data_IF_978781532338
#
_entry.id   IF_978781532338
#
_cell.length_a   1.000
_cell.length_b   1.000
_cell.length_c   1.000
_cell.angle_alpha   90.00
_cell.angle_beta   90.00
_cell.angle_gamma   90.00
#
_symmetry.space_group_name_H-M   'P 1'
#
loop_
_entity.id
_entity.type
_entity.pdbx_description
1 polymer ?
#
# COMPACT_ATOMS: atom_id res chain seq x y z
N UNK A 1 -5.05 -16.27 4.28
CA UNK A 1 -4.76 -16.51 5.15
C UNK A 1 -3.29 -17.39 5.13
N UNK A 2 -2.09 -16.13 4.92
CA UNK A 2 -1.04 -15.87 5.18
C UNK A 2 -0.58 -17.23 5.91
N UNK A 3 0.10 -18.94 6.09
CA UNK A 3 0.76 -19.55 6.91
C UNK A 3 2.22 -18.77 6.47
N UNK A 4 3.00 -18.21 7.83
CA UNK A 4 3.85 -18.21 8.44
C UNK A 4 4.58 -19.13 8.36
N UNK A 5 5.59 -20.00 7.24
CA UNK A 5 6.29 -20.82 7.56
C UNK A 5 7.63 -20.27 8.23
N UNK A 6 7.89 -20.53 9.55
CA UNK A 6 9.72 -20.34 10.38
C UNK A 6 10.36 -21.39 9.34
N UNK A 7 11.18 -20.85 8.97
CA UNK A 7 12.19 -21.91 8.51
C UNK A 7 13.43 -21.59 9.41
N UNK A 8 13.73 -23.13 10.10
CA UNK A 8 14.53 -23.01 11.08
C UNK A 8 15.88 -22.85 10.35
N UNK A 9 16.79 -22.19 10.53
CA UNK A 9 18.16 -21.70 9.83
C UNK A 9 19.36 -23.02 10.29
N UNK A 10 19.33 -23.83 9.84
CA UNK A 10 20.45 -25.07 10.20
C UNK A 10 22.01 -24.32 10.07
N UNK A 11 22.79 -24.13 10.85
CA UNK A 11 24.64 -23.85 11.57
C UNK A 11 25.27 -24.55 10.45
N UNK A 12 26.30 -23.64 10.27
CA UNK A 12 27.57 -23.72 9.67
C UNK A 12 27.70 -23.91 8.60
N UNK A 13 28.88 -22.56 8.06
CA UNK A 13 30.02 -22.15 7.51
C UNK A 13 30.93 -20.98 7.87
N UNK A 14 31.36 -21.63 8.59
CA UNK A 14 32.72 -20.70 8.93
C UNK A 14 33.69 -20.30 8.09
N UNK A 15 33.78 -18.79 7.89
CA UNK A 15 34.50 -17.63 7.22
C UNK A 15 35.16 -16.81 8.15
N UNK A 16 36.44 -16.92 7.98
CA UNK A 16 37.58 -16.18 8.76
C UNK A 16 37.28 -15.02 9.13
N UNK A 17 37.44 -14.78 10.37
CA UNK A 17 36.87 -13.24 10.99
C UNK A 17 38.76 -13.00 11.04
N UNK A 18 38.88 -11.77 10.15
CA UNK A 18 39.33 -10.43 10.42
C UNK A 18 39.17 -9.85 11.99
N UNK A 19 40.45 -10.05 13.29
CA UNK A 19 40.12 -9.73 14.70
C UNK A 19 39.58 -8.46 14.23
N UNK A 20 39.25 -7.47 14.55
CA UNK A 20 38.70 -6.57 15.26
C UNK A 20 38.53 -6.23 16.68
N UNK A 21 39.81 -5.41 16.78
CA UNK A 21 40.18 -5.05 18.30
C UNK A 21 38.97 -5.00 18.75
N UNK A 22 38.75 -5.77 20.17
CA UNK A 22 37.71 -5.92 21.19
C UNK A 22 37.50 -4.63 22.22
N UNK A 23 38.37 -3.62 21.77
CA UNK A 23 38.99 -2.37 23.00
C UNK A 23 38.83 -0.92 21.37
N UNK A 24 38.13 0.01 22.31
CA UNK A 24 38.00 1.30 21.35
C UNK A 24 39.30 2.05 21.73
N UNK A 25 39.50 3.22 20.77
CA UNK A 25 41.02 3.82 20.74
C UNK A 25 41.20 4.23 22.04
N UNK A 26 40.28 4.61 23.57
CA UNK A 26 40.26 4.87 24.88
C UNK A 26 40.69 4.13 25.45
N UNK A 27 40.69 2.43 25.19
CA UNK A 27 41.12 1.10 25.98
C UNK A 27 39.89 0.67 26.65
N UNK A 28 38.51 1.17 26.66
CA UNK A 28 37.50 0.44 26.69
C UNK A 28 37.03 -0.65 26.07
N UNK A 29 36.80 -1.62 26.85
CA UNK A 29 36.20 -2.95 26.20
C UNK A 29 34.40 -2.55 25.14
N UNK A 30 34.85 -3.10 23.66
CA UNK A 30 33.63 -2.66 22.46
C UNK A 30 32.49 -4.07 23.22
N UNK A 31 31.52 -3.26 23.86
CA UNK A 31 30.21 -4.44 24.21
C UNK A 31 30.07 -5.32 22.31
N UNK A 32 30.52 -6.47 22.33
CA UNK A 32 30.23 -7.51 21.41
C UNK A 32 29.00 -7.82 21.00
N UNK A 33 28.54 -7.97 22.02
CA UNK A 33 26.77 -8.41 22.20
C UNK A 33 25.99 -8.16 21.83
N UNK A 34 26.11 -6.56 21.08
CA UNK A 34 25.04 -5.86 20.70
C UNK A 34 24.72 -6.18 18.95
N UNK A 35 25.66 -7.01 18.34
CA UNK A 35 25.21 -7.15 16.92
C UNK A 35 24.34 -8.55 16.86
N UNK A 36 23.34 -8.35 17.06
CA UNK A 36 22.27 -9.08 16.32
C UNK A 36 21.62 -8.16 15.26
N UNK A 37 21.99 -8.16 14.07
CA UNK A 37 21.83 -7.87 13.08
C UNK A 37 19.97 -7.77 12.71
N UNK A 38 18.92 -7.54 13.46
CA UNK A 38 17.63 -7.20 13.62
C UNK A 38 17.48 -5.80 13.49
N UNK A 39 17.61 -5.36 12.74
CA UNK A 39 17.33 -3.85 11.94
C UNK A 39 15.57 -3.18 12.72
N UNK A 40 16.24 -2.86 13.75
CA UNK A 40 15.13 -2.01 14.86
C UNK A 40 14.10 -1.71 14.19
N UNK A 41 13.15 -1.39 13.50
CA UNK A 41 12.17 -0.77 13.27
C UNK A 41 12.15 0.71 14.17
N UNK A 42 12.56 2.02 13.56
CA UNK A 42 12.40 3.01 14.43
C UNK A 42 11.33 3.63 15.23
N UNK A 43 11.09 4.27 16.21
CA UNK A 43 10.51 4.37 17.01
C UNK A 43 8.89 5.27 16.21
N UNK A 44 8.03 4.99 15.79
CA UNK A 44 7.20 5.99 15.69
C UNK A 44 6.60 5.47 14.12
N UNK A 45 7.28 4.48 13.90
CA UNK A 45 6.88 4.15 11.97
C UNK A 45 6.31 3.03 12.04
N UNK A 46 5.25 2.96 11.91
CA UNK A 46 4.02 2.22 11.52
C UNK A 46 3.46 2.38 10.11
N UNK A 47 3.29 0.92 9.71
CA UNK A 47 2.29 0.83 8.46
C UNK A 47 1.01 0.08 8.32
N UNK A 48 -0.04 0.76 7.78
CA UNK A 48 -1.47 0.44 7.40
C UNK A 48 -1.98 0.07 5.93
N UNK A 49 -2.36 -0.54 5.73
CA UNK A 49 -4.02 0.08 4.38
C UNK A 49 -5.42 -0.11 5.06
N UNK A 50 -5.73 0.33 4.15
CA UNK A 50 -7.59 0.38 4.29
C UNK A 50 -8.11 -0.37 3.48
N UNK A 51 -9.35 -0.98 4.02
CA UNK A 51 -10.47 -1.61 3.58
C UNK A 51 -11.23 -0.85 2.40
N UNK A 52 -11.34 -1.13 1.08
CA UNK A 52 -11.93 -0.74 -0.03
C UNK A 52 -13.82 0.22 0.51
N UNK A 53 -14.31 -1.10 0.93
CA UNK A 53 -15.44 -0.87 1.11
C UNK A 53 -15.81 0.20 2.64
N UNK A 54 -15.22 0.20 3.62
CA UNK A 54 -15.42 0.52 4.55
C UNK A 54 -14.51 1.16 5.86
N UNK A 55 -13.45 1.43 4.91
CA UNK A 55 -12.59 2.38 5.08
C UNK A 55 -11.90 1.69 7.12
N UNK A 56 -11.75 0.39 7.00
CA UNK A 56 -11.17 0.00 8.35
C UNK A 56 -9.62 -0.12 7.54
N UNK A 57 -8.99 0.18 8.90
CA UNK A 57 -7.67 -0.51 9.13
C UNK A 57 -6.86 -1.40 9.23
N UNK A 58 -6.01 -2.02 8.77
CA UNK A 58 -6.08 -2.88 7.96
C UNK A 58 -3.95 -2.99 8.23
N UNK A 59 -3.30 -3.32 9.74
CA UNK A 59 -1.54 -2.78 10.23
C UNK A 59 -0.97 -4.08 9.18
N UNK A 60 -0.01 -3.25 8.68
CA UNK A 60 0.98 -4.04 7.74
C UNK A 60 2.47 -3.93 8.54
N UNK A 61 3.22 -4.69 8.17
CA UNK A 61 3.95 -5.43 9.11
C UNK A 61 5.70 -4.07 7.94
N UNK A 62 6.22 -3.34 8.90
CA UNK A 62 7.04 -2.43 8.20
C UNK A 62 8.34 -3.44 7.40
N UNK A 63 8.43 -3.34 5.86
CA UNK A 63 9.59 -4.50 5.60
C UNK A 63 10.61 -4.26 5.88
N UNK A 64 11.54 -4.68 6.75
CA UNK A 64 12.85 -4.39 7.44
C UNK A 64 13.65 -5.60 6.33
N UNK A 65 13.48 -6.03 5.61
CA UNK A 65 14.19 -7.64 4.86
C UNK A 65 14.35 -7.49 3.36
N UNK A 66 15.72 -6.60 2.73
CA UNK A 66 15.54 -6.33 1.80
C UNK A 66 15.52 -8.43 0.81
N UNK A 67 14.58 -9.06 1.21
CA UNK A 67 14.52 -10.05 0.78
C UNK A 67 14.34 -10.97 -0.73
N UNK A 68 13.38 -9.91 -1.26
CA UNK A 68 12.63 -9.85 -2.42
C UNK A 68 13.49 -8.95 -3.83
N UNK A 69 14.97 -8.78 -3.43
CA UNK A 69 15.30 -7.70 -4.02
C UNK A 69 16.08 -8.65 -5.55
N UNK A 70 16.12 -9.94 -5.30
CA UNK A 70 16.30 -10.74 -6.62
C UNK A 70 15.05 -10.50 -7.58
N UNK A 71 13.87 -10.51 -7.42
CA UNK A 71 12.38 -10.11 -8.00
C UNK A 71 12.62 -8.80 -8.24
N UNK A 72 13.33 -8.03 -8.64
CA UNK A 72 13.30 -6.28 -8.54
C UNK A 72 12.27 -5.35 -9.92
N UNK A 73 11.87 -6.99 -10.96
CA UNK A 73 11.29 -6.90 -12.57
C UNK A 73 9.87 -7.15 -11.75
N UNK A 74 9.57 -7.77 -10.68
CA UNK A 74 8.41 -8.17 -10.11
C UNK A 74 7.05 -9.10 -11.42
N UNK A 75 8.29 -9.35 -12.39
CA UNK A 75 7.41 -10.24 -13.09
C UNK A 75 6.72 -11.83 -13.06
N UNK A 76 7.64 -12.56 -12.86
CA UNK A 76 7.35 -13.71 -11.82
C UNK A 76 6.92 -13.63 -10.89
N UNK A 77 6.23 -12.80 -9.89
CA UNK A 77 5.77 -12.33 -9.19
C UNK A 77 6.51 -13.00 -7.82
N UNK A 78 5.79 -13.05 -6.29
CA UNK A 78 6.18 -13.43 -5.21
C UNK A 78 6.49 -15.40 -5.16
N UNK A 79 5.86 -15.72 -6.04
CA UNK A 79 5.92 -17.61 -6.11
C UNK A 79 6.67 -18.33 -6.99
N UNK A 80 6.59 -17.26 -8.49
CA UNK A 80 7.09 -17.59 -9.28
C UNK A 80 6.12 -18.23 -10.21
N UNK A 81 4.91 -18.44 -10.38
CA UNK A 81 3.80 -19.05 -10.63
C UNK A 81 3.03 -18.01 -11.82
N UNK A 82 3.88 -17.42 -12.55
CA UNK A 82 3.02 -16.79 -13.52
C UNK A 82 3.26 -16.63 -14.65
N UNK A 83 2.38 -16.81 -15.65
CA UNK A 83 2.93 -16.71 -17.19
C UNK A 83 2.52 -15.30 -17.45
N UNK A 84 3.79 -14.82 -17.97
CA UNK A 84 4.37 -13.52 -18.81
C UNK A 84 4.59 -13.45 -20.53
N UNK A 85 4.40 -12.76 -21.04
CA UNK A 85 4.61 -12.11 -22.81
C UNK A 85 6.80 -12.15 -22.19
N UNK A 86 7.21 -12.38 -21.37
CA UNK A 86 8.66 -12.61 -21.72
C UNK A 86 9.76 -10.85 -21.51
N UNK A 87 8.78 -10.05 -21.53
CA UNK A 87 9.95 -8.58 -21.00
C UNK A 87 8.72 -7.82 -19.81
N UNK A 88 9.68 -6.97 -19.48
CA UNK A 88 9.22 -6.39 -18.41
C UNK A 88 7.77 -5.95 -18.79
N UNK A 89 6.98 -5.71 -18.30
CA UNK A 89 5.97 -4.64 -18.23
C UNK A 89 4.72 -5.44 -18.95
N UNK A 90 5.26 -6.32 -19.45
CA UNK A 90 4.53 -7.64 -20.33
C UNK A 90 2.88 -7.99 -19.91
N UNK A 91 2.10 -8.29 -20.05
CA UNK A 91 0.66 -8.62 -18.97
C UNK A 91 1.20 -9.98 -19.05
N UNK A 92 0.10 -10.18 -17.43
CA UNK A 92 0.58 -11.28 -16.79
C UNK A 92 -1.13 -12.44 -16.24
N UNK A 93 -0.45 -13.43 -15.56
CA UNK A 93 -1.26 -14.02 -15.28
C UNK A 93 -1.01 -15.49 -14.46
N UNK A 94 -1.50 -14.89 -13.25
CA UNK A 94 -1.78 -15.96 -12.00
C UNK A 94 -1.55 -17.76 -12.84
N UNK A 95 -0.99 -18.38 -12.62
CA UNK A 95 -1.07 -20.16 -12.83
C UNK A 95 -2.06 -20.01 -11.78
N UNK A 96 -1.70 -19.96 -10.47
CA UNK A 96 -2.87 -20.61 -9.64
C UNK A 96 -4.18 -19.97 -8.94
N UNK A 97 -4.87 -20.20 -9.69
CA UNK A 97 -6.52 -19.64 -9.75
C UNK A 97 -7.10 -19.05 -8.65
N UNK A 98 -6.80 -19.89 -7.44
CA UNK A 98 -7.05 -18.94 -6.13
C UNK A 98 -6.38 -18.03 -5.51
N UNK A 99 -4.99 -17.77 -6.35
CA UNK A 99 -4.15 -16.20 -5.85
C UNK A 99 -4.56 -15.41 -6.89
N UNK A 100 -5.51 -15.56 -8.16
CA UNK A 100 -5.90 -14.75 -8.67
C UNK A 100 -6.53 -13.15 -8.22
N UNK A 101 -6.28 -12.20 -8.35
CA UNK A 101 -7.09 -11.20 -8.33
C UNK A 101 -8.72 -11.40 -8.48
N UNK A 102 -9.74 -10.81 -8.29
CA UNK A 102 -11.27 -10.48 -8.52
C UNK A 102 -10.97 -9.61 -9.64
N UNK A 103 -11.49 -10.08 -10.58
CA UNK A 103 -11.90 -9.35 -12.12
C UNK A 103 -12.11 -7.93 -12.01
N UNK A 104 -11.68 -7.37 -12.35
CA UNK A 104 -12.20 -5.61 -12.44
C UNK A 104 -13.00 -5.38 -13.20
N UNK A 105 -13.79 -4.85 -13.25
CA UNK A 105 -15.45 -4.22 -14.10
C UNK A 105 -14.39 -3.29 -15.66
N UNK A 106 -13.00 -3.09 -15.40
CA UNK A 106 -12.66 -2.70 -16.66
C UNK A 106 -11.11 -3.74 -16.12
N UNK A 107 -11.68 -4.74 -17.24
CA UNK A 107 -10.54 -5.78 -17.42
C UNK A 107 -9.01 -5.77 -17.67
N UNK A 108 -9.15 -4.79 -18.89
CA UNK A 108 -7.63 -4.79 -19.65
C UNK A 108 -6.83 -3.80 -18.68
N UNK A 109 -6.63 -3.53 -17.65
CA UNK A 109 -5.82 -3.38 -16.66
C UNK A 109 -5.88 -4.72 -15.49
N UNK A 110 -6.49 -5.55 -15.48
CA UNK A 110 -6.06 -6.74 -14.48
C UNK A 110 -4.85 -7.38 -14.96
N UNK A 111 -4.49 -7.41 -16.13
CA UNK A 111 -2.98 -8.26 -16.54
C UNK A 111 -1.92 -7.51 -15.45
N UNK A 112 -2.14 -6.47 -15.26
CA UNK A 112 -0.77 -5.34 -15.02
C UNK A 112 -0.95 -5.26 -13.52
N UNK A 113 -1.26 -6.39 -12.69
CA UNK A 113 -1.76 -6.09 -11.24
C UNK A 113 0.12 -5.92 -10.70
N UNK A 114 1.40 -6.19 -10.96
CA UNK A 114 2.50 -5.62 -10.37
C UNK A 114 2.56 -4.43 -10.50
N UNK A 115 2.03 -3.19 -11.29
CA UNK A 115 2.06 -2.06 -11.47
C UNK A 115 0.51 -1.16 -10.79
N UNK A 116 -0.13 -1.46 -11.27
CA UNK A 116 -1.29 -0.72 -11.04
C UNK A 116 -1.76 -1.22 -9.63
N UNK A 117 -1.76 0.09 -8.52
CA UNK A 117 -2.22 -0.44 -7.33
C UNK A 117 -3.53 -0.14 -6.99
N UNK A 118 -4.42 -1.06 -6.68
CA UNK A 118 -5.42 -0.58 -6.41
C UNK A 118 -5.87 -0.01 -4.63
N UNK A 119 -6.90 0.92 -4.34
CA UNK A 119 -6.93 1.46 -3.27
C UNK A 119 -6.40 0.99 -1.82
N UNK A 120 -6.63 -0.25 -1.75
CA UNK A 120 -6.49 -1.38 -1.03
C UNK A 120 -5.37 -2.03 -0.75
N UNK A 121 -4.28 -1.81 -2.15
CA UNK A 121 -3.04 -2.00 -1.87
C UNK A 121 -2.04 -0.55 -1.48
N UNK A 122 -2.74 0.45 -1.54
CA UNK A 122 -1.95 1.65 -0.58
C UNK A 122 -1.60 1.54 0.44
N UNK A 123 -0.16 1.52 0.77
CA UNK A 123 -0.02 1.35 2.02
C UNK A 123 0.81 2.62 3.00
N UNK A 124 -0.46 3.18 3.69
CA UNK A 124 -0.05 4.78 4.71
C UNK A 124 1.11 4.63 5.90
N UNK A 125 1.87 5.24 5.63
CA UNK A 125 3.17 5.38 6.54
C UNK A 125 2.93 6.34 7.87
N UNK A 126 2.92 6.54 8.77
CA UNK A 126 3.00 7.07 9.94
C UNK A 126 5.10 7.09 10.32
N UNK A 127 4.94 8.20 10.83
CA UNK A 127 6.81 8.37 10.71
C UNK A 127 7.05 9.59 11.80
N UNK A 128 8.53 9.48 12.67
CA UNK A 128 8.92 11.03 13.41
C UNK A 128 9.41 11.40 11.81
N UNK A 129 10.11 11.28 10.85
CA UNK A 129 11.07 11.54 10.05
C UNK A 129 10.94 11.29 8.71
N UNK A 130 10.79 11.89 7.85
CA UNK A 130 10.63 11.24 5.95
C UNK A 130 11.01 10.35 6.06
N UNK A 131 9.93 9.59 5.73
CA UNK A 131 10.16 8.02 5.25
C UNK A 131 10.76 7.71 3.79
N UNK A 132 11.20 7.75 2.95
CA UNK A 132 11.51 7.51 1.45
C UNK A 132 12.39 6.27 1.33
N UNK A 133 11.61 5.31 0.08
CA UNK A 133 12.22 3.70 -0.16
C UNK A 133 12.37 4.39 -1.74
N UNK A 134 13.19 4.24 -2.40
CA UNK A 134 13.74 4.11 -3.73
C UNK A 134 14.14 2.81 -4.13
N UNK A 135 13.93 2.38 -5.31
CA UNK A 135 14.37 1.14 -5.90
C UNK A 135 14.64 1.44 -7.70
N UNK A 136 15.93 0.80 -7.72
CA UNK A 136 16.12 1.27 -9.41
C UNK A 136 16.49 0.07 -9.62
N UNK A 137 16.07 -0.38 -10.91
CA UNK A 137 16.48 -1.40 -11.84
C UNK A 137 16.80 -1.27 -12.94
N UNK A 138 17.81 -1.72 -13.53
CA UNK A 138 18.54 -1.47 -15.60
C UNK A 138 19.00 -2.42 -15.89
N UNK A 139 18.25 -3.26 -16.55
CA UNK A 139 19.38 -4.54 -17.50
C UNK A 139 20.38 -3.92 -18.23
N UNK A 140 21.91 -4.49 -18.22
CA UNK A 140 22.76 -3.97 -18.57
C UNK A 140 22.88 -4.16 -20.45
N UNK A 141 22.05 -4.98 -20.96
CA UNK A 141 21.64 -5.60 -22.46
C UNK A 141 21.09 -3.98 -22.85
N UNK A 142 22.28 -3.49 -23.95
CA UNK A 142 21.48 -2.40 -24.95
C UNK A 142 20.89 -2.56 -26.11
N UNK A 143 20.24 -3.73 -26.16
CA UNK A 143 19.04 -4.22 -27.29
C UNK A 143 17.96 -4.28 -26.53
N UNK A 144 17.57 -4.93 -25.67
CA UNK A 144 16.53 -5.81 -24.44
C UNK A 144 16.35 -4.84 -23.78
N UNK A 145 16.61 -3.54 -23.83
CA UNK A 145 17.05 -2.70 -22.37
C UNK A 145 15.79 -2.53 -21.53
N UNK A 146 15.63 -2.79 -20.56
CA UNK A 146 14.72 -2.84 -19.31
C UNK A 146 15.06 -2.10 -18.02
N UNK A 147 14.22 -0.89 -17.73
CA UNK A 147 14.10 0.09 -16.49
C UNK A 147 12.87 0.21 -16.15
N UNK A 148 13.42 0.26 -14.53
CA UNK A 148 12.28 0.36 -13.54
C UNK A 148 12.82 0.86 -12.62
N UNK A 149 12.01 2.13 -11.99
CA UNK A 149 12.41 2.84 -11.07
C UNK A 149 11.04 3.25 -10.15
N UNK A 150 11.19 3.26 -9.02
CA UNK A 150 10.32 3.00 -7.86
C UNK A 150 10.60 4.35 -6.76
N UNK A 151 9.38 5.11 -6.43
CA UNK A 151 9.95 6.14 -5.26
C UNK A 151 8.30 5.90 -4.46
N UNK A 152 8.87 5.47 -3.06
CA UNK A 152 7.69 5.73 -2.12
C UNK A 152 8.09 7.01 -0.80
N UNK A 153 7.53 7.64 -1.16
CA UNK A 153 7.60 8.90 -0.02
C UNK A 153 6.48 9.16 1.15
N UNK A 154 7.14 9.32 2.14
CA UNK A 154 5.65 9.26 3.28
C UNK A 154 6.33 10.56 4.12
N UNK A 155 5.51 11.41 4.82
CA UNK A 155 6.07 12.13 5.84
C UNK A 155 4.73 12.72 6.40
N UNK A 156 4.64 12.76 7.88
CA UNK A 156 4.05 13.69 8.36
C UNK A 156 4.09 14.91 9.14
N UNK A 157 2.48 15.87 8.70
CA UNK A 157 2.90 17.19 9.01
C UNK A 157 2.64 17.67 10.75
N UNK A 158 2.11 16.31 11.28
CA UNK A 158 2.17 16.93 12.64
C UNK A 158 1.26 14.82 12.94
N UNK A 159 1.23 14.73 14.48
CA UNK A 159 1.10 13.86 15.17
C UNK A 159 -0.21 12.78 14.72
N UNK A 160 -1.17 13.46 13.76
CA UNK A 160 -2.67 12.89 13.78
C UNK A 160 -2.58 13.26 11.92
N UNK A 161 -2.07 14.15 11.33
CA UNK A 161 -1.68 14.70 9.46
C UNK A 161 -0.66 13.69 9.01
N UNK A 162 -0.20 13.42 7.93
CA UNK A 162 0.50 12.70 7.33
C UNK A 162 -0.07 12.58 5.26
N UNK A 163 0.86 12.25 4.64
CA UNK A 163 1.07 12.44 3.43
C UNK A 163 2.31 12.10 2.57
N UNK A 164 2.15 11.45 1.55
CA UNK A 164 2.99 11.29 0.42
C UNK A 164 2.86 10.74 -0.82
N UNK A 165 4.01 9.99 -1.25
CA UNK A 165 3.09 9.68 -3.34
C UNK A 165 4.12 8.06 -3.20
N UNK A 166 3.62 7.69 -4.52
CA UNK A 166 4.01 6.52 -4.93
C UNK A 166 4.26 6.73 -5.99
N UNK A 167 5.81 6.45 -6.81
CA UNK A 167 6.03 6.53 -8.32
C UNK A 167 6.25 5.39 -8.67
N UNK A 168 6.17 4.65 -9.93
CA UNK A 168 6.74 3.61 -10.69
C UNK A 168 6.66 3.87 -12.29
N UNK A 169 7.27 4.09 -12.57
CA UNK A 169 8.12 4.04 -13.85
C UNK A 169 8.29 2.79 -14.32
N UNK A 170 7.71 2.07 -15.45
CA UNK A 170 8.86 1.25 -15.89
C UNK A 170 9.03 1.37 -17.40
N UNK A 171 9.98 0.76 -17.98
CA UNK A 171 9.91 0.90 -19.37
C UNK A 171 10.94 -0.85 -19.95
N UNK A 172 10.65 -1.43 -20.95
CA UNK A 172 10.81 -2.35 -21.52
C UNK A 172 10.59 -2.47 -22.82
N UNK A 173 11.99 -2.83 -23.44
CA UNK A 173 12.12 -3.14 -25.03
C UNK A 173 11.43 -4.50 -25.54
N UNK A 174 11.55 -5.41 -25.36
CA UNK A 174 10.86 -6.89 -25.44
C UNK A 174 12.07 -7.40 -26.41
N UNK A 175 11.99 -8.79 -26.35
CA UNK A 175 13.10 -9.36 -27.48
C UNK A 175 12.48 -9.49 -28.77
N UNK A 176 11.64 -9.05 -29.45
CA UNK A 176 11.52 -9.28 -30.63
C UNK A 176 10.91 -7.71 -31.15
N UNK A 177 10.52 -7.34 -32.52
CA UNK A 177 10.07 -6.44 -32.81
C UNK A 177 8.75 -5.84 -32.76
N UNK A 178 8.58 -4.27 -32.28
CA UNK A 178 7.26 -4.38 -32.17
C UNK A 178 6.92 -4.34 -30.47
N UNK A 179 7.52 -5.14 -29.79
CA UNK A 179 7.19 -5.85 -28.12
C UNK A 179 7.94 -4.59 -27.06
N UNK A 180 7.70 -3.44 -27.01
CA UNK A 180 7.74 -2.70 -26.13
C UNK A 180 6.49 -2.19 -25.04
N UNK A 181 7.23 -1.86 -23.53
CA UNK A 181 6.03 -1.32 -22.60
C UNK A 181 6.47 0.30 -22.61
N UNK A 182 5.78 1.07 -21.43
CA UNK A 182 6.14 1.73 -21.56
C UNK A 182 5.23 2.79 -20.52
N UNK A 183 5.34 2.41 -18.96
CA UNK A 183 4.20 2.55 -17.86
C UNK A 183 4.71 3.71 -16.77
N UNK A 184 3.70 4.54 -16.81
CA UNK A 184 3.86 5.56 -15.25
C UNK A 184 2.84 5.53 -14.59
N UNK A 185 3.03 4.99 -13.38
CA UNK A 185 1.91 4.80 -12.32
C UNK A 185 2.13 5.77 -11.03
N UNK A 186 1.24 6.74 -10.53
CA UNK A 186 1.71 7.78 -9.61
C UNK A 186 0.08 7.61 -8.70
N UNK A 187 0.56 7.99 -7.33
CA UNK A 187 -0.17 7.71 -6.57
C UNK A 187 -0.08 8.79 -5.29
N UNK A 188 -1.16 9.92 -5.22
CA UNK A 188 -0.89 10.66 -4.26
C UNK A 188 -1.76 9.98 -2.85
N UNK A 189 -1.26 10.05 -1.56
CA UNK A 189 -2.10 9.68 -0.24
C UNK A 189 -1.91 10.73 0.90
N UNK A 190 -3.32 10.62 1.16
CA UNK A 190 -3.36 11.61 2.76
C UNK A 190 -4.32 10.70 3.68
N UNK A 191 -3.54 10.83 4.98
CA UNK A 191 -4.48 10.77 6.10
C UNK A 191 -4.80 11.64 7.11
N UNK A 192 -5.95 11.37 8.31
CA UNK A 192 -5.68 12.42 9.00
C UNK A 192 -6.16 11.63 10.05
N UNK A 193 -5.57 11.25 11.23
CA UNK A 193 -6.31 10.19 12.43
C UNK A 193 -6.28 10.97 13.57
N UNK A 194 -7.45 11.58 13.93
CA UNK A 194 -8.22 12.17 15.16
C UNK A 194 -9.01 11.43 16.08
N UNK A 195 -9.29 11.44 17.36
CA UNK A 195 -10.13 11.02 18.55
C UNK A 195 -11.70 10.06 18.02
N UNK A 196 -12.07 11.37 17.32
CA UNK A 196 -13.51 11.37 16.78
C UNK A 196 -13.35 11.13 14.89
N UNK A 197 -12.59 11.97 14.67
CA UNK A 197 -12.72 12.03 13.35
C UNK A 197 -11.22 11.14 12.45
N UNK A 198 -11.15 10.22 11.58
CA UNK A 198 -10.37 9.91 10.70
C UNK A 198 -10.57 9.75 9.17
N UNK A 199 -9.67 10.19 8.15
CA UNK A 199 -9.71 10.41 7.02
C UNK A 199 -8.71 9.68 6.41
N UNK A 200 -8.90 8.69 4.91
CA UNK A 200 -7.86 8.76 4.11
C UNK A 200 -8.14 8.90 2.88
N UNK A 201 -7.28 9.42 1.72
CA UNK A 201 -7.76 9.83 0.45
C UNK A 201 -6.24 9.49 -0.23
N UNK A 202 -6.67 8.83 -1.27
CA UNK A 202 -5.83 8.81 -2.38
C UNK A 202 -6.31 8.97 -3.88
N UNK A 203 -5.10 9.64 -4.62
CA UNK A 203 -5.70 9.45 -5.94
C UNK A 203 -4.82 8.91 -6.79
N UNK A 204 -4.84 8.20 -7.63
CA UNK A 204 -3.86 7.13 -8.47
C UNK A 204 -3.86 8.03 -10.02
N UNK A 205 -3.13 8.09 -10.52
CA UNK A 205 -2.97 7.89 -12.55
C UNK A 205 -2.13 6.31 -12.73
N UNK A 206 -2.69 6.29 -13.79
CA UNK A 206 -1.88 4.83 -14.24
C UNK A 206 -1.98 5.05 -15.66
N UNK A 207 -0.65 5.22 -16.15
CA UNK A 207 -0.44 5.49 -17.70
C UNK A 207 0.03 4.12 -18.03
N UNK A 208 -0.67 3.41 -19.13
CA UNK A 208 -0.04 1.83 -19.59
C UNK A 208 0.09 1.85 -20.84
N UNK A 209 1.47 1.86 -21.83
CA UNK A 209 1.43 1.73 -23.14
C UNK A 209 2.14 0.88 -23.58
N UNK A 210 1.56 0.07 -24.36
CA UNK A 210 2.58 -1.16 -25.17
C UNK A 210 2.64 -1.45 -26.39
N UNK A 211 3.47 -1.43 -26.65
CA UNK A 211 3.12 -1.79 -28.33
C UNK A 211 3.06 -3.84 -28.49
N UNK A 212 2.17 -3.84 -29.81
CA UNK A 212 1.54 -5.23 -29.66
C UNK A 212 1.97 -6.04 -30.99
N UNK A 213 2.83 -6.84 -31.26
CA UNK A 213 3.56 -7.42 -32.45
C UNK A 213 2.32 -8.56 -33.14
N UNK A 214 1.59 -9.27 -32.40
CA UNK A 214 0.90 -10.14 -32.47
C UNK A 214 1.48 -11.37 -33.16
N UNK A 215 2.83 -11.62 -32.41
CA UNK A 215 3.50 -12.41 -32.58
C UNK A 215 4.51 -12.29 -33.52
N UNK A 216 5.26 -13.74 -34.06
CA UNK A 216 6.37 -14.31 -35.29
C UNK A 216 5.72 -14.68 -36.37
N UNK A 217 5.71 -14.29 -37.54
CA UNK A 217 5.13 -14.23 -38.68
C UNK A 217 5.50 -15.94 -39.04
N UNK A 218 6.37 -16.55 -38.64
CA UNK A 218 6.94 -18.11 -38.96
C UNK A 218 7.12 -19.06 -38.19
N UNK A 219 6.86 -19.83 -37.50
CA UNK A 219 7.79 -20.88 -36.25
C UNK A 219 9.37 -20.94 -36.66
N UNK A 220 9.09 -21.35 -38.06
CA UNK A 220 10.35 -21.68 -38.28
C UNK A 220 11.91 -20.74 -38.26
N UNK A 221 11.77 -19.70 -37.40
CA UNK A 221 12.40 -18.97 -37.01
C UNK A 221 13.07 -18.99 -35.58
N UNK A 222 12.44 -20.21 -35.26
CA UNK A 222 12.96 -20.77 -34.37
C UNK A 222 13.13 -21.85 -34.41
N UNK A 223 12.44 -22.48 -35.24
CA UNK A 223 12.56 -24.56 -35.31
C UNK A 223 14.09 -24.66 -35.87
N UNK A 224 13.94 -23.67 -37.29
CA UNK A 224 14.80 -24.10 -38.02
C UNK A 224 15.66 -22.75 -38.27
N UNK A 225 16.54 -22.35 -37.27
CA UNK A 225 17.20 -20.73 -37.45
C UNK A 225 18.26 -20.44 -38.79
N UNK A 226 18.41 -21.75 -38.50
CA UNK A 226 19.75 -21.37 -39.88
C UNK A 226 19.30 -21.71 -41.28
N UNK A 227 18.05 -22.30 -41.42
CA UNK A 227 17.40 -22.10 -43.01
C UNK A 227 16.72 -20.48 -42.99
N UNK A 228 16.33 -19.96 -42.09
CA UNK A 228 15.60 -18.94 -41.97
C UNK A 228 16.79 -17.58 -41.94
N UNK A 229 17.74 -18.27 -41.59
CA UNK A 229 19.26 -17.21 -41.71
C UNK A 229 19.43 -16.52 -43.14
N UNK A 230 19.22 -16.98 -44.05
CA UNK A 230 19.22 -16.45 -45.50
C UNK A 230 21.46 -16.59 -46.17
N UNK A 231 21.66 -17.39 -45.11
CA UNK A 231 23.69 -17.37 -45.04
C UNK A 231 24.07 -16.31 -44.58
N UNK A 232 23.36 -15.89 -43.64
CA UNK A 232 23.93 -15.08 -42.15
C UNK A 232 23.86 -16.66 -40.95
N UNK A 233 25.42 -16.00 -40.32
CA UNK A 233 25.61 -16.66 -39.13
C UNK A 233 24.84 -17.13 -38.66
N UNK A 234 23.77 -15.78 -37.70
CA UNK A 234 22.75 -15.30 -36.91
C UNK A 234 22.51 -14.61 -36.95
N UNK A 235 21.08 -14.22 -36.83
CA UNK A 235 20.24 -13.01 -36.78
C UNK A 235 19.83 -12.40 -35.07
N UNK A 236 19.47 -11.52 -35.54
CA UNK A 236 18.91 -11.11 -33.74
C UNK A 236 17.17 -11.29 -33.54
N UNK A 237 17.08 -11.79 -32.70
CA UNK A 237 15.54 -11.89 -32.34
C UNK A 237 14.35 -10.52 -32.85
N UNK A 238 15.11 -9.33 -32.66
CA UNK A 238 14.55 -8.47 -33.02
C UNK A 238 14.44 -8.28 -34.62
N UNK A 239 15.15 -8.93 -35.43
CA UNK A 239 15.34 -9.05 -36.76
C UNK A 239 13.87 -9.76 -37.05
N UNK A 240 13.33 -11.13 -36.46
CA UNK A 240 12.31 -11.49 -36.71
C UNK A 240 11.29 -10.87 -37.24
N UNK A 241 10.68 -11.04 -38.25
CA UNK A 241 9.26 -10.41 -38.52
C UNK A 241 7.81 -11.13 -37.68
N UNK A 242 7.57 -9.37 -37.43
CA UNK A 242 6.01 -10.19 -36.74
C UNK A 242 4.63 -9.81 -37.25
N UNK A 243 3.49 -10.51 -36.68
CA UNK A 243 2.48 -10.30 -37.59
C UNK A 243 2.04 -8.74 -38.03
N UNK A 244 1.92 -8.06 -36.53
CA UNK A 244 0.95 -6.67 -36.42
C UNK A 244 2.70 -5.81 -36.28
N UNK A 245 2.59 -4.76 -36.83
CA UNK A 245 3.35 -3.75 -37.04
C UNK A 245 2.90 -2.36 -36.42
N UNK A 246 3.55 -1.22 -35.76
CA UNK A 246 2.90 0.19 -35.17
C UNK A 246 1.17 0.28 -34.68
N UNK A 247 1.24 -1.31 -33.67
CA UNK A 247 0.29 -1.54 -33.45
C UNK A 247 0.59 -0.98 -31.82
N UNK A 248 -0.38 -0.19 -31.25
CA UNK A 248 -0.74 0.16 -29.34
C UNK A 248 -1.58 -0.02 -28.75
N UNK A 249 -1.66 -0.55 -27.56
CA UNK A 249 -2.74 -0.78 -26.82
C UNK A 249 -2.17 0.39 -25.55
N UNK A 250 -3.15 1.21 -25.20
CA UNK A 250 -2.77 2.27 -24.30
C UNK A 250 -3.93 2.40 -23.38
N UNK A 251 -3.86 2.41 -22.16
CA UNK A 251 -4.77 2.08 -20.85
C UNK A 251 -4.32 3.34 -20.67
N UNK A 252 -5.45 4.22 -20.19
CA UNK A 252 -5.42 5.28 -19.06
C UNK A 252 -6.09 5.24 -17.71
N UNK A 253 -6.13 5.39 -16.54
CA UNK A 253 -6.64 5.42 -15.71
C UNK A 253 -6.86 6.44 -14.88
N UNK A 254 -7.39 7.14 -14.13
CA UNK A 254 -7.59 7.72 -12.91
C UNK A 254 -8.83 7.09 -11.63
N UNK A 255 -8.21 7.36 -10.73
CA UNK A 255 -9.23 6.79 -9.25
C UNK A 255 -8.59 7.69 -8.14
N UNK A 256 -9.67 8.30 -7.69
CA UNK A 256 -10.06 8.72 -6.56
C UNK A 256 -10.60 7.82 -5.29
N UNK A 257 -10.06 8.17 -4.20
CA UNK A 257 -10.38 6.95 -3.15
C UNK A 257 -10.33 8.28 -2.00
N UNK A 258 -11.70 8.16 -1.26
CA UNK A 258 -11.53 8.92 -0.22
C UNK A 258 -12.53 8.03 1.09
N UNK A 259 -12.05 7.82 2.07
CA UNK A 259 -12.92 7.09 3.37
C UNK A 259 -12.55 7.88 3.99
N UNK A 260 -13.84 8.52 4.91
CA UNK A 260 -13.83 9.19 6.23
C UNK A 260 -14.90 8.44 7.15
N UNK A 261 -14.30 8.79 8.60
CA UNK A 261 -15.23 8.01 9.57
C UNK A 261 -15.33 9.22 10.66
N UNK A 262 -16.43 9.24 11.27
CA UNK A 262 -16.82 10.33 12.21
C UNK A 262 -17.16 9.14 13.70
N UNK A 263 -16.27 9.27 14.67
CA UNK A 263 -16.78 8.15 16.02
C UNK A 263 -17.52 9.22 17.09
N UNK A 264 -18.26 8.44 17.70
CA UNK A 264 -19.04 8.52 18.54
C UNK A 264 -18.81 8.08 19.75
N UNK A 265 -18.01 8.59 20.84
CA UNK A 265 -17.90 7.73 21.90
C UNK A 265 -17.72 8.54 23.20
N UNK A 266 -17.14 8.11 24.06
CA UNK A 266 -16.71 8.65 25.36
C UNK A 266 -15.04 8.93 26.09
N UNK A 267 -14.70 9.54 26.81
CA UNK A 267 -13.30 9.55 27.29
C UNK A 267 -13.20 8.81 28.43
N UNK A 268 -12.48 7.69 28.55
CA UNK A 268 -12.22 6.82 29.49
C UNK A 268 -10.65 7.46 30.37
N UNK A 269 -11.40 8.59 31.43
CA UNK A 269 -10.44 8.71 32.60
C UNK A 269 -10.43 8.11 33.52
N UNK A 270 -8.80 8.12 34.79
CA UNK A 270 -9.62 8.48 36.66
C UNK A 270 -10.98 9.73 36.40
N UNK A 271 -11.75 9.09 37.26
CA UNK A 271 -12.12 10.22 37.88
C UNK A 271 -11.41 11.09 38.38
N UNK A 272 -11.52 12.51 38.13
CA UNK A 272 -10.85 13.53 39.03
C UNK A 272 -11.62 13.21 40.45
N UNK A 273 -11.11 12.91 41.36
CA UNK A 273 -11.29 13.18 42.68
C UNK A 273 -11.45 14.55 42.92
N UNK A 274 -12.36 15.32 43.21
CA UNK A 274 -12.70 17.01 43.51
C UNK A 274 -11.13 17.11 44.46
N UNK A 275 -10.43 18.09 43.16
CA UNK A 275 -9.20 18.63 44.17
C UNK A 275 -10.02 19.32 45.14
N UNK A 276 -9.71 18.78 46.36
CA UNK A 276 -10.16 19.41 47.52
C UNK A 276 -9.05 20.41 47.89
N UNK A 277 -9.59 21.85 47.99
CA UNK A 277 -9.29 22.63 47.41
C UNK A 277 -8.25 22.76 49.47
N UNK A 278 -6.79 22.68 49.41
CA UNK A 278 -5.94 22.54 50.37
C UNK A 278 -5.47 23.72 50.29
N UNK A 279 -6.13 24.70 51.44
CA UNK A 279 -6.20 26.03 51.56
C UNK A 279 -4.69 25.98 51.32
N UNK A 280 -4.49 27.64 50.82
CA UNK A 280 -3.11 28.18 50.53
C UNK A 280 -2.95 28.17 51.91
N UNK A 281 -3.62 28.40 53.22
CA UNK A 281 -3.01 28.62 54.41
C UNK A 281 -2.18 27.78 55.25
N UNK A 282 -2.10 26.98 54.99
CA UNK A 282 -1.50 25.34 55.76
C UNK A 282 -0.15 25.23 54.93
N UNK A 283 0.15 25.54 53.98
CA UNK A 283 1.42 25.66 53.28
C UNK A 283 1.89 26.78 53.72
N UNK A 284 1.36 28.37 53.89
CA UNK A 284 2.22 29.23 54.93
C UNK A 284 2.73 29.03 55.89
N UNK A 285 1.48 28.37 56.92
CA UNK A 285 1.51 27.85 58.53
C UNK A 285 2.88 27.20 58.46
N UNK A 286 2.99 25.90 57.40
CA UNK A 286 4.02 25.24 57.69
C UNK A 286 5.29 25.31 57.24
N UNK A 287 5.32 26.64 56.38
CA UNK A 287 6.72 26.76 56.17
C UNK A 287 7.05 28.17 57.45
N UNK A 288 6.29 29.03 57.84
CA UNK A 288 6.21 29.49 59.10
C UNK A 288 6.88 28.74 60.37
N UNK A 289 6.49 27.19 60.62
CA UNK A 289 6.65 26.71 61.93
C UNK A 289 8.60 25.92 61.05
N UNK A 290 8.63 25.81 59.91
CA UNK A 290 9.65 25.26 59.67
C UNK A 290 10.98 26.37 60.04
N UNK A 291 10.76 27.52 59.42
CA UNK A 291 11.86 28.44 59.94
C UNK A 291 11.89 29.17 61.33
N UNK A 292 10.96 28.65 62.31
CA UNK A 292 10.67 29.07 63.46
C UNK A 292 11.30 27.66 64.01
N UNK A 293 11.65 26.65 63.50
CA UNK A 293 11.82 25.79 64.10
C UNK A 293 13.64 25.24 63.86
N UNK A 294 14.35 26.36 63.03
CA UNK A 294 15.85 26.63 62.85
C UNK A 294 16.28 25.68 62.00
N UNK A 295 15.06 24.56 61.13
CA UNK A 295 15.48 23.65 60.12
C UNK A 295 15.67 24.28 58.44
N UNK A 296 15.33 25.61 58.41
CA UNK A 296 15.30 26.36 57.25
C UNK A 296 16.35 27.36 57.54
N UNK A 297 17.11 27.65 57.27
CA UNK A 297 17.58 28.94 57.39
C UNK A 297 17.97 30.25 55.88
N UNK A 298 17.27 31.27 56.14
CA UNK A 298 16.76 32.17 55.16
C UNK A 298 18.06 32.79 54.06
N UNK A 299 19.40 31.77 54.03
CA UNK A 299 20.31 31.99 53.46
C UNK A 299 20.18 31.04 52.28
N UNK A 300 19.40 29.67 52.04
CA UNK A 300 19.66 28.74 50.89
C UNK A 300 19.35 29.21 49.57
N UNK A 301 18.54 30.02 49.67
CA UNK A 301 17.42 30.91 48.23
C UNK A 301 18.79 31.37 46.77
N UNK A 302 19.84 31.33 47.60
CA UNK A 302 20.59 32.05 46.41
C UNK A 302 22.17 31.78 46.41
N UNK A 303 22.01 31.25 45.76
CA UNK A 303 23.31 30.62 44.92
C UNK A 303 23.38 29.23 44.84
N UNK A 304 23.23 29.20 43.36
CA UNK A 304 23.87 27.90 42.33
C UNK A 304 25.33 27.79 42.18
N UNK A 305 26.14 26.79 42.91
CA UNK A 305 27.53 26.47 42.60
C UNK A 305 27.77 25.41 42.64
N UNK A 306 28.52 24.31 41.58
CA UNK A 306 28.69 22.92 41.61
C UNK A 306 29.31 22.43 42.91
N UNK A 307 29.28 21.59 43.13
CA UNK A 307 29.79 20.56 44.68
C UNK A 307 30.98 19.35 43.66
N UNK A 308 32.58 19.67 44.03
CA UNK A 308 32.86 18.74 43.68
C UNK A 308 32.56 17.24 44.06
N UNK A 309 33.12 16.72 43.07
CA UNK A 309 32.91 14.98 43.52
C UNK A 309 34.52 14.60 44.03
N UNK A 310 33.86 14.10 45.33
CA UNK A 310 35.23 13.15 46.06
C UNK A 310 34.29 12.38 47.69
N UNK A 311 33.60 11.58 47.05
CA UNK A 311 33.59 10.73 48.83
C UNK A 311 33.26 8.73 48.21
N UNK A 312 34.47 8.22 48.12
CA UNK A 312 34.19 6.31 47.59
C UNK A 312 33.41 5.95 49.22
N UNK A 313 32.76 5.48 48.76
CA UNK A 313 32.39 4.11 50.19
C UNK A 313 31.48 4.55 51.00
N UNK A 314 30.25 4.18 50.64
CA UNK A 314 29.13 3.16 51.50
C UNK A 314 27.99 2.67 50.89
N UNK A 315 28.77 1.38 50.60
CA UNK A 315 27.47 0.90 50.11
C UNK A 315 26.02 0.73 51.11
N UNK A 316 24.85 0.92 50.73
CA UNK A 316 23.53 -0.18 50.64
C UNK A 316 22.76 0.53 49.43
N UNK A 317 22.49 -0.13 48.44
CA UNK A 317 21.30 -0.02 47.61
C UNK A 317 20.02 0.16 48.24
N UNK A 318 19.03 1.16 48.29
CA UNK A 318 17.93 1.73 48.37
C UNK A 318 17.41 2.21 46.83
N UNK A 319 17.29 0.92 46.38
CA UNK A 319 16.76 1.01 44.83
C UNK A 319 15.35 2.22 44.72
N UNK A 320 15.01 3.01 44.52
CA UNK A 320 14.08 4.21 44.75
C UNK A 320 13.51 3.66 43.66
N UNK A 321 12.17 2.94 44.14
CA UNK A 321 10.78 2.37 43.40
C UNK A 321 10.80 4.09 42.58
N UNK A 322 11.09 4.12 41.52
CA UNK A 322 10.19 4.94 40.49
C UNK A 322 8.92 5.00 40.11
N UNK A 323 8.23 5.52 41.02
CA UNK A 323 6.63 5.29 40.79
C UNK A 323 6.47 6.39 39.71
N UNK A 324 6.20 5.17 38.26
CA UNK A 324 6.04 6.00 36.86
C UNK A 324 4.43 5.97 36.74
N UNK A 325 4.52 7.23 37.35
CA UNK A 325 2.66 7.74 37.18
C UNK A 325 2.99 9.20 36.31
N UNK A 326 3.13 8.33 35.44
CA UNK A 326 2.87 9.05 33.85
C UNK A 326 1.11 8.86 33.98
N UNK A 327 0.43 10.19 34.23
CA UNK A 327 -0.82 9.78 34.56
C UNK A 327 -1.04 9.46 32.78
N UNK A 328 -1.59 8.61 32.63
CA UNK A 328 -2.09 8.62 31.11
C UNK A 328 -3.28 9.52 30.89
N UNK A 329 -3.17 9.97 29.56
CA UNK A 329 -3.82 10.94 29.42
C UNK A 329 -5.67 10.13 28.50
N UNK A 330 -6.57 10.80 28.87
CA UNK A 330 -7.61 10.49 28.96
C UNK A 330 -8.04 9.36 27.59
N UNK A 331 -8.17 8.18 27.72
CA UNK A 331 -8.44 7.35 25.81
C UNK A 331 -9.97 7.54 25.16
N UNK A 332 -9.57 8.21 24.18
CA UNK A 332 -11.28 8.08 23.48
C UNK A 332 -11.44 6.67 23.03
N UNK A 333 -12.67 5.98 23.86
CA UNK A 333 -13.20 4.84 23.55
C UNK A 333 -14.95 5.08 22.57
N UNK A 334 -14.61 4.56 20.87
CA UNK A 334 -15.57 4.77 20.23
C UNK A 334 -16.07 3.65 20.49
N UNK A 335 -17.95 4.16 19.98
CA UNK A 335 -19.07 3.01 20.09
C UNK A 335 -19.76 3.04 18.97
N UNK A 336 -19.53 4.34 18.29
CA UNK A 336 -20.48 4.32 17.15
C UNK A 336 -19.93 5.13 16.59
N UNK A 337 -19.75 4.53 14.31
CA UNK A 337 -19.08 5.30 14.17
C UNK A 337 -19.91 5.41 12.53
N UNK A 338 -20.01 6.67 12.12
CA UNK A 338 -20.80 7.28 10.84
C UNK A 338 -19.18 6.92 9.80
N UNK A 339 -19.75 6.14 8.93
CA UNK A 339 -18.90 6.20 7.83
C UNK A 339 -19.27 6.38 6.46
N UNK A 340 -18.47 6.91 5.73
CA UNK A 340 -18.24 7.33 3.92
C UNK A 340 -17.24 7.20 3.24
N UNK A 341 -17.93 6.11 2.36
CA UNK A 341 -16.82 5.91 1.34
C UNK A 341 -17.20 6.36 -0.11
N UNK A 342 -16.21 7.52 -0.53
CA UNK A 342 -16.06 7.78 -2.21
C UNK A 342 -14.99 7.15 -3.07
N UNK A 343 -15.55 6.45 -3.92
CA UNK A 343 -14.64 5.75 -5.15
C UNK A 343 -15.36 6.64 -6.36
N UNK A 344 -14.50 7.06 -7.22
CA UNK A 344 -14.52 7.79 -8.23
C UNK A 344 -13.36 6.77 -9.33
N UNK A 345 -13.80 6.62 -10.45
CA UNK A 345 -12.85 5.46 -11.06
C UNK A 345 -13.13 6.68 -12.97
N UNK A 346 -12.07 6.48 -13.65
CA UNK A 346 -12.30 6.82 -14.93
C UNK A 346 -11.25 6.17 -15.44
N UNK A 347 -11.55 5.22 -16.44
CA UNK A 347 -10.83 4.06 -17.51
C UNK A 347 -11.08 4.47 -18.76
N UNK A 348 -10.06 4.40 -19.42
CA UNK A 348 -9.96 4.50 -21.03
C UNK A 348 -8.75 3.67 -21.51
N UNK A 349 -8.82 2.54 -22.25
CA UNK A 349 -8.37 2.25 -23.15
C UNK A 349 -8.56 2.98 -24.94
N UNK A 350 -7.05 2.65 -25.34
CA UNK A 350 -7.51 2.83 -26.76
C UNK A 350 -6.70 2.03 -27.73
N UNK A 351 -6.97 1.12 -28.49
CA UNK A 351 -6.10 0.13 -28.91
C UNK A 351 -6.11 0.44 -30.63
N UNK A 352 -4.44 1.19 -30.85
CA UNK A 352 -4.43 2.44 -32.09
C UNK A 352 -3.55 1.21 -33.13
N UNK A 353 -4.14 1.19 -34.69
CA UNK A 353 -3.27 0.53 -35.41
C UNK A 353 -3.38 1.72 -36.61
N UNK A 354 -1.53 1.66 -37.29
CA UNK A 354 -1.41 2.35 -38.36
C UNK A 354 -1.66 1.58 -39.41
N UNK A 355 -2.48 0.59 -39.37
CA UNK A 355 -1.90 -0.75 -40.53
C UNK A 355 -3.62 -1.48 -40.37
N UNK A 356 -4.65 -0.99 -40.77
CA UNK A 356 -5.66 -1.47 -40.00
C UNK A 356 -5.91 -3.01 -40.69
N UNK A 357 -5.09 -3.34 -42.02
CA UNK A 357 -5.29 -4.35 -43.08
C UNK A 357 -4.59 -5.88 -42.13
N UNK A 358 -3.69 -5.39 -41.53
CA UNK A 358 -2.88 -6.66 -40.90
C UNK A 358 -3.38 -6.82 -39.38
N UNK A 359 -4.69 -5.89 -38.69
CA UNK A 359 -5.44 -6.11 -37.69
C UNK A 359 -6.65 -6.28 -37.84
N UNK A 360 -7.59 -6.64 -38.99
CA UNK A 360 -8.12 -7.50 -39.04
C UNK A 360 -7.84 -8.22 -39.54
N UNK A 361 -7.24 -9.20 -40.32
CA UNK A 361 -6.34 -10.42 -40.62
C UNK A 361 -6.35 -11.12 -39.30
N UNK A 362 -5.39 -10.40 -38.47
CA UNK A 362 -5.24 -11.80 -37.02
C UNK A 362 -6.65 -11.43 -36.19
N UNK A 363 -7.32 -10.91 -36.00
CA UNK A 363 -8.73 -10.53 -35.18
C UNK A 363 -9.39 -10.97 -35.58
N UNK A 364 -10.43 -12.39 -36.05
CA UNK A 364 -11.71 -12.61 -36.42
C UNK A 364 -12.94 -11.38 -36.44
N UNK A 365 -13.03 -11.18 -35.09
CA UNK A 365 -13.67 -10.34 -35.07
C UNK A 365 -13.50 -8.80 -34.15
N UNK A 366 -13.39 -7.72 -34.91
CA UNK A 366 -12.84 -6.84 -34.72
C UNK A 366 -13.77 -5.81 -35.34
N UNK A 367 -14.33 -4.16 -34.59
CA UNK A 367 -14.88 -3.41 -34.79
C UNK A 367 -14.36 -1.94 -35.11
N UNK A 368 -12.85 -2.28 -35.69
CA UNK A 368 -12.40 -1.02 -36.35
C UNK A 368 -12.97 -0.34 -38.00
N UNK A 369 -13.70 -1.09 -38.48
CA UNK A 369 -14.28 -0.94 -39.72
C UNK A 369 -12.56 -0.03 -40.60
N UNK A 370 -13.28 1.59 -40.98
CA UNK A 370 -12.16 2.29 -41.36
C UNK A 370 -11.30 2.78 -40.56
N UNK A 371 -12.01 3.02 -39.16
CA UNK A 371 -10.84 3.70 -38.03
C UNK A 371 -9.60 2.97 -37.92
N UNK A 372 -8.68 3.85 -37.16
CA UNK A 372 -7.15 3.43 -37.28
C UNK A 372 -7.32 3.13 -35.43
N UNK A 373 -8.21 3.27 -34.56
CA UNK A 373 -8.56 3.34 -33.26
C UNK A 373 -10.09 2.81 -32.21
N UNK A 374 -9.47 2.35 -31.80
CA UNK A 374 -10.56 1.49 -31.19
C UNK A 374 -10.38 1.68 -29.21
N UNK A 375 -11.69 2.62 -29.36
CA UNK A 375 -11.81 3.09 -27.65
C UNK A 375 -12.68 2.83 -26.94
N UNK A 376 -12.35 2.79 -25.62
CA UNK A 376 -13.40 1.59 -24.87
C UNK A 376 -13.21 2.72 -23.59
N UNK A 377 -13.97 3.44 -23.06
CA UNK A 377 -13.91 3.67 -21.58
C UNK A 377 -15.42 3.38 -20.59
N UNK A 378 -15.14 3.86 -18.96
CA UNK A 378 -15.65 3.60 -18.11
C UNK A 378 -15.32 4.56 -16.94
N UNK A 379 -17.01 5.12 -16.37
CA UNK A 379 -16.72 5.87 -15.40
C UNK A 379 -17.52 5.33 -14.86
N UNK A 380 -17.03 5.42 -13.17
CA UNK A 380 -17.62 4.63 -12.11
C UNK A 380 -18.11 5.63 -11.36
N UNK A 381 -18.98 5.97 -10.16
CA UNK A 381 -18.94 6.56 -9.03
C UNK A 381 -19.44 5.62 -8.04
N UNK A 382 -19.13 5.66 -7.05
CA UNK A 382 -19.90 4.68 -5.64
C UNK A 382 -19.32 5.38 -4.68
N UNK A 383 -20.72 5.31 -3.70
CA UNK A 383 -20.66 5.99 -2.33
C UNK A 383 -21.08 4.88 -1.81
N UNK A 384 -20.38 4.84 -0.37
CA UNK A 384 -20.97 3.65 0.30
C UNK A 384 -20.93 4.69 1.95
N UNK A 385 -22.09 4.49 2.24
CA UNK A 385 -22.81 4.75 3.68
C UNK A 385 -23.09 4.24 4.73
N UNK A 386 -22.36 4.10 5.84
CA UNK A 386 -22.23 3.08 6.80
C UNK A 386 -22.69 3.44 8.10
N UNK A 387 -22.80 2.89 9.23
CA UNK A 387 -23.04 3.01 10.68
C UNK A 387 -22.70 1.92 11.40
N UNK A 388 -21.73 1.90 11.79
CA UNK A 388 -20.61 0.87 13.02
C UNK A 388 -21.61 1.16 13.99
N UNK A 389 -21.30 -0.21 14.85
CA UNK A 389 -21.14 -0.51 16.31
C UNK A 389 -19.75 -1.34 16.63
N UNK A 390 -18.83 -0.45 17.33
CA UNK A 390 -18.14 -1.08 17.64
C UNK A 390 -17.52 -2.02 18.99
N UNK A 391 -16.92 -2.98 18.39
CA UNK A 391 -16.31 -4.00 19.25
C UNK A 391 -15.73 -3.86 20.52
N UNK A 392 -16.22 -4.13 21.95
CA UNK A 392 -15.48 -3.91 22.78
C UNK A 392 -15.33 -2.40 23.67
N UNK A 393 -16.43 -1.88 23.19
CA UNK A 393 -16.88 -0.37 24.32
C UNK A 393 -17.23 -0.58 25.29
N UNK A 394 -18.53 -1.97 25.51
CA UNK A 394 -18.58 -2.50 27.14
C UNK A 394 -18.57 -4.52 26.94
N UNK A 395 -18.72 -5.00 27.89
CA UNK A 395 -18.45 -6.37 27.87
C UNK A 395 -18.97 -7.42 27.56
N UNK A 396 -20.66 -6.80 26.97
CA UNK A 396 -21.44 -7.51 26.25
C UNK A 396 -21.45 -7.45 24.71
N UNK A 397 -20.44 -6.25 24.43
CA UNK A 397 -20.01 -6.24 22.66
C UNK A 397 -19.23 -6.74 21.84
N UNK A 398 -18.98 -7.96 22.51
CA UNK A 398 -18.20 -9.26 21.76
C UNK A 398 -18.02 -9.11 20.28
N UNK A 399 -18.27 -8.27 19.58
CA UNK A 399 -18.40 -8.13 17.73
C UNK A 399 -18.73 -6.90 17.89
N UNK A 400 -17.96 -6.42 16.68
CA UNK A 400 -18.60 -5.16 15.92
C UNK A 400 -19.73 -5.29 14.71
N UNK A 401 -20.53 -4.76 14.72
CA UNK A 401 -22.11 -4.92 13.52
C UNK A 401 -21.75 -3.41 13.24
N UNK A 402 -21.45 -3.70 11.51
CA UNK A 402 -22.17 -2.67 10.30
C UNK A 402 -22.86 -2.77 9.23
N UNK A 403 -23.87 -2.25 9.25
CA UNK A 403 -24.90 -1.69 7.92
C UNK A 403 -24.28 -0.57 7.18
N UNK A 404 -24.54 -0.95 6.16
CA UNK A 404 -23.99 -0.13 5.08
C UNK A 404 -25.05 -0.05 3.70
N UNK A 405 -25.61 1.24 3.28
CA UNK A 405 -25.59 1.28 1.81
C UNK A 405 -24.76 1.37 0.65
N UNK A 406 -25.03 1.02 -0.42
CA UNK A 406 -24.24 1.59 -1.82
C UNK A 406 -24.47 2.00 -2.73
N UNK A 407 -24.57 2.82 -2.98
CA UNK A 407 -25.09 3.37 -4.80
C UNK A 407 -23.95 3.28 -5.57
N UNK A 408 -23.75 3.08 -6.96
CA UNK A 408 -22.79 2.68 -8.18
C UNK A 408 -22.99 3.05 -9.14
N UNK A 409 -22.91 4.48 -9.54
CA UNK A 409 -23.46 5.12 -11.11
C UNK A 409 -22.26 4.55 -11.77
N UNK A 410 -22.61 3.58 -13.14
CA UNK A 410 -21.46 3.06 -14.29
C UNK A 410 -21.70 3.69 -15.55
N UNK A 411 -20.99 3.94 -15.86
CA UNK A 411 -20.99 4.84 -17.50
C UNK A 411 -19.74 3.86 -18.52
N UNK A 412 -20.23 2.89 -19.69
CA UNK A 412 -19.56 2.64 -20.31
C UNK A 412 -19.68 3.19 -21.75
N UNK A 413 -18.71 3.39 -22.50
CA UNK A 413 -18.59 3.34 -23.78
C UNK A 413 -18.03 2.94 -24.58
N UNK A 414 -18.24 1.75 -25.28
CA UNK A 414 -18.31 0.44 -25.95
C UNK A 414 -18.15 1.04 -27.78
N UNK A 415 -17.47 0.16 -28.14
CA UNK A 415 -17.47 0.38 -29.58
C UNK A 415 -18.57 -1.11 -29.74
N UNK A 416 -19.39 -0.70 -31.48
CA UNK A 416 -20.14 -1.86 -31.16
C UNK A 416 -20.65 -1.59 -32.84
N UNK A 417 -21.12 -2.22 -33.75
CA UNK A 417 -21.64 -2.21 -34.82
C UNK A 417 -22.89 -2.16 -35.37
N UNK A 418 -23.80 -1.27 -35.85
CA UNK A 418 -24.43 -1.18 -37.02
C UNK A 418 -24.63 -2.67 -37.76
N UNK A 419 -26.04 -3.54 -37.31
CA UNK A 419 -26.31 -4.50 -37.97
C UNK A 419 -26.91 -3.86 -39.91
N UNK A 420 -26.81 -2.53 -40.30
CA UNK A 420 -26.86 -2.74 -41.64
C UNK A 420 -26.07 -2.00 -42.32
N UNK A 421 -24.97 -1.96 -41.90
CA UNK A 421 -23.75 -1.34 -43.13
C UNK A 421 -22.43 -2.03 -41.97
N UNK A 422 -22.03 -2.83 -41.21
CA UNK A 422 -21.34 -2.93 -40.53
C UNK A 422 -20.10 -1.40 -39.92
N UNK A 423 -21.26 -0.36 -40.08
CA UNK A 423 -19.95 0.85 -39.42
C UNK A 423 -20.02 0.88 -37.69
N UNK A 424 -18.68 1.23 -37.56
CA UNK A 424 -18.84 1.12 -36.30
C UNK A 424 -19.27 2.71 -35.49
N UNK A 425 -20.20 2.19 -34.23
CA UNK A 425 -20.71 2.98 -33.72
C UNK A 425 -20.14 2.93 -31.81
N UNK A 426 -20.23 4.38 -30.91
CA UNK A 426 -19.68 4.46 -30.17
C UNK A 426 -21.35 3.78 -29.12
N UNK A 427 -21.36 3.16 -28.16
CA UNK A 427 -22.85 2.35 -27.74
C UNK A 427 -22.33 3.07 -26.36
N UNK A 428 -23.18 3.69 -25.65
CA UNK A 428 -23.26 3.97 -23.99
C UNK A 428 -24.32 3.30 -23.17
N UNK A 429 -23.56 2.68 -22.12
CA UNK A 429 -24.29 1.92 -21.28
C UNK A 429 -24.26 2.31 -19.74
N UNK A 430 -25.56 2.99 -19.12
CA UNK A 430 -25.51 2.87 -17.94
C UNK A 430 -26.38 2.41 -16.91
N UNK A 431 -25.87 2.44 -15.76
CA UNK A 431 -26.33 1.74 -14.96
C UNK A 431 -26.10 2.42 -13.57
N UNK A 432 -27.36 2.09 -12.93
CA UNK A 432 -27.38 2.78 -11.43
C UNK A 432 -27.75 1.42 -10.34
N UNK A 433 -27.04 0.78 -9.87
CA UNK A 433 -27.25 0.38 -8.65
C UNK A 433 -26.83 0.37 -7.43
N UNK A 434 -28.20 -0.19 -6.68
CA UNK A 434 -28.30 0.24 -4.99
C UNK A 434 -28.38 -1.22 -4.35
N UNK A 435 -27.44 -1.09 -3.77
CA UNK A 435 -27.12 -2.48 -2.54
C UNK A 435 -27.26 -2.31 -1.03
N UNK A 436 -27.91 -3.02 -0.32
CA UNK A 436 -27.64 -2.89 0.86
C UNK A 436 -26.70 -4.40 1.79
N UNK A 437 -26.00 -3.85 3.06
CA UNK A 437 -25.66 -5.24 3.40
C UNK A 437 -24.73 -4.65 4.92
N UNK A 438 -24.41 -5.53 5.21
CA UNK A 438 -23.72 -5.47 6.62
C UNK A 438 -22.62 -6.35 6.86
N UNK A 439 -21.70 -5.86 7.83
CA UNK A 439 -20.14 -6.76 8.22
C UNK A 439 -20.58 -7.00 9.84
N UNK A 440 -20.48 -7.88 10.40
CA UNK A 440 -20.09 -8.95 11.59
C UNK A 440 -18.85 -9.32 11.65
N UNK A 441 -17.59 -8.53 12.67
CA UNK A 441 -16.16 -8.36 12.40
C UNK A 441 -16.13 -8.40 14.49
N UNK A 442 -14.94 -9.73 14.38
CA UNK A 442 -14.39 -9.63 15.21
C UNK A 442 -12.90 -10.24 15.54
N UNK A 443 -12.64 -8.45 16.16
CA UNK A 443 -10.83 -8.93 15.88
C UNK A 443 -10.42 -9.09 17.66
N UNK A 444 -11.15 -9.05 18.55
CA UNK A 444 -10.66 -9.20 20.14
C UNK A 444 -10.94 -10.45 20.67
N UNK A 445 -9.46 -11.33 21.19
CA UNK A 445 -10.13 -12.48 21.51
C UNK A 445 -8.91 -12.99 21.86
N UNK A 446 -8.88 -14.31 22.36
CA UNK A 446 -7.82 -15.23 22.39
C UNK A 446 -7.97 -16.10 21.30
N UNK A 447 -9.38 -16.90 21.21
CA UNK A 447 -9.78 -18.15 20.66
C UNK A 447 -10.50 -18.41 18.80
N UNK A 448 -11.18 -16.73 18.79
CA UNK A 448 -11.89 -17.03 17.10
C UNK A 448 -11.86 -15.41 16.74
N UNK A 449 -11.00 -14.93 15.63
CA UNK A 449 -11.35 -13.43 15.12
C UNK A 449 -12.00 -14.30 14.04
N UNK A 450 -12.96 -13.66 13.71
CA UNK A 450 -13.93 -13.54 11.89
C UNK A 450 -14.55 -12.63 11.40
N UNK A 451 -14.28 -12.42 10.30
CA UNK A 451 -15.54 -10.88 9.57
C UNK A 451 -16.56 -11.96 8.72
N UNK A 452 -17.46 -12.05 8.33
CA UNK A 452 -18.68 -12.27 7.68
C UNK A 452 -19.10 -10.75 7.43
N UNK A 453 -19.00 -10.61 6.20
CA UNK A 453 -19.65 -9.64 4.85
C UNK A 453 -20.85 -10.17 4.11
N UNK A 454 -21.92 -9.71 4.29
CA UNK A 454 -22.88 -9.79 2.77
C UNK A 454 -23.02 -8.48 2.78
N UNK A 455 -23.62 -8.90 1.35
CA UNK A 455 -24.22 -7.86 0.48
C UNK A 455 -25.62 -8.16 -0.40
N UNK A 456 -25.84 -7.40 -1.04
CA UNK A 456 -27.09 -8.06 -1.56
C UNK A 456 -28.02 -6.68 -2.31
N UNK A 457 -27.65 -6.98 -3.88
CA UNK A 457 -28.10 -5.53 -4.98
C UNK A 457 -30.12 -5.75 -4.57
N UNK A 458 -29.84 -4.15 -4.30
CA UNK A 458 -31.74 -3.75 -3.99
C UNK A 458 -32.22 -3.38 -5.20
N UNK A 459 -31.87 -2.55 -5.87
CA UNK A 459 -32.04 -1.93 -6.88
C UNK A 459 -30.73 -1.37 -8.58
N UNK A 460 -31.22 -1.87 -9.70
CA UNK A 460 -30.75 -1.90 -10.81
C UNK A 460 -30.05 -2.81 -11.16
N UNK A 461 -29.70 -2.95 -11.77
CA UNK A 461 -28.61 -4.06 -13.15
C UNK A 461 -28.30 -5.39 -12.07
N UNK A 462 -27.63 -5.06 -11.36
CA UNK A 462 -27.32 -5.95 -9.89
C UNK A 462 -28.30 -6.22 -8.70
N UNK A 463 -29.43 -5.91 -8.97
CA UNK A 463 -30.21 -6.47 -8.52
C UNK A 463 -30.95 -7.82 -8.79
N UNK A 464 -30.57 -8.71 -7.79
CA UNK A 464 -31.08 -10.70 -8.02
C UNK A 464 -30.92 -11.14 -7.18
#
# INVERSE_FOLDING_TARGET
TLAQNTISSAPGSSASGRNLGTHDRNGNPIDTTAVTDAKTIPIGLYQWKVTRRLGNIVPVPVDTLHAGFQNSNDMGGPTGQYNYLGNLGSPRINRIFFDRREESQFIFTDPYDFCVLRPQDVIFTNTLSPFTNLTYYKSLNSRNGEERFKSYFAVNANKRLGFGFNIDYLYGRGMYADQSTAFFNGNLFAYYRGDKYDMHFIFSNDNLKMKENGGITDDRYITDPLDMAEGKKQYASTDIPTVLNKVWNHNTSYHVFLTHRYNLGFYKGKKEEPLVATDSLTNEMLKDSLISNGILSDSLVTKSQPIPLDVANASKAVTPEVNDTTEKAPEFVPVTSFIHTMELDFNSRKYITQDNAQAQNLYEYNYFGTDSIDHTKRTSIKNTLGISLREGFNKWAKAGLTAFITHEYRDFTLSDTTGVDDRRILKHYKENNLSIGGELLKEQGKLLHYRVLGEVGVAGEDAG
#
